data_IF_237611893705
#
_entry.id   IF_237611893705
#
_cell.length_a   1.000
_cell.length_b   1.000
_cell.length_c   1.000
_cell.angle_alpha   90.00
_cell.angle_beta   90.00
_cell.angle_gamma   90.00
#
_symmetry.space_group_name_H-M   'P 1'
#
loop_
_entity.id
_entity.type
_entity.pdbx_description
1 polymer ?
#
# COMPACT_ATOMS: atom_id res chain seq x y z
N UNK A 1 20.07 -8.04 3.52
CA UNK A 1 19.34 -8.05 2.27
C UNK A 1 19.91 -9.19 1.33
N UNK A 2 18.90 -10.29 1.01
CA UNK A 2 19.60 -11.41 0.50
C UNK A 2 19.82 -11.25 -1.20
N UNK A 3 18.98 -10.07 -1.17
CA UNK A 3 19.13 -9.75 -3.05
C UNK A 3 19.70 -8.32 -3.44
N UNK A 4 20.03 -7.90 -4.17
CA UNK A 4 20.61 -6.79 -4.82
C UNK A 4 20.06 -7.09 -6.38
N UNK A 5 19.46 -5.59 -6.75
CA UNK A 5 18.57 -5.33 -8.24
C UNK A 5 19.73 -4.02 -8.50
N UNK A 6 20.58 -4.52 -9.51
CA UNK A 6 21.22 -3.37 -10.58
C UNK A 6 19.94 -3.24 -11.77
N UNK A 7 20.10 -2.20 -11.94
CA UNK A 7 18.63 -1.55 -13.22
C UNK A 7 19.93 -1.49 -14.53
N UNK A 8 19.50 -1.16 -15.31
CA UNK A 8 19.87 -0.50 -16.60
C UNK A 8 21.35 0.61 -16.28
N UNK A 9 22.51 0.02 -16.15
CA UNK A 9 23.61 0.80 -16.35
C UNK A 9 24.68 0.09 -17.00
N UNK A 10 25.49 1.16 -18.06
CA UNK A 10 26.20 1.31 -18.82
C UNK A 10 27.76 1.20 -18.16
N UNK A 11 27.75 1.91 -16.90
CA UNK A 11 28.82 2.39 -16.06
C UNK A 11 28.23 2.02 -14.95
N UNK A 12 29.75 1.50 -14.02
CA UNK A 12 29.23 0.97 -12.61
C UNK A 12 31.43 1.72 -11.80
N UNK A 13 31.22 2.25 -10.54
CA UNK A 13 32.55 2.21 -10.21
C UNK A 13 32.90 0.85 -9.56
N UNK A 14 34.21 0.98 -9.95
CA UNK A 14 35.02 -0.44 -9.58
C UNK A 14 34.58 -1.27 -7.69
N UNK A 15 34.59 0.00 -7.11
CA UNK A 15 34.34 -0.40 -5.58
C UNK A 15 32.92 -1.02 -5.55
N UNK A 16 32.11 -0.63 -6.47
CA UNK A 16 30.55 -1.17 -6.45
C UNK A 16 30.45 -2.33 -6.91
N UNK A 17 31.55 -2.57 -8.08
CA UNK A 17 31.55 -3.73 -8.46
C UNK A 17 32.48 -5.12 -7.85
N UNK A 18 33.12 -4.61 -7.13
CA UNK A 18 34.01 -5.56 -6.33
C UNK A 18 32.96 -5.99 -5.43
N UNK A 19 32.28 -5.11 -5.04
CA UNK A 19 31.86 -5.05 -3.62
C UNK A 19 30.61 -6.11 -3.92
N UNK A 20 29.99 -5.73 -5.23
CA UNK A 20 28.65 -6.92 -5.73
C UNK A 20 29.20 -8.19 -5.58
N UNK A 21 30.81 -8.29 -6.39
CA UNK A 21 30.83 -9.86 -6.98
C UNK A 21 31.39 -10.75 -4.84
N UNK A 22 31.20 -9.75 -4.13
CA UNK A 22 31.84 -9.69 -2.87
C UNK A 22 30.55 -10.33 -2.04
N UNK A 23 29.66 -10.12 -2.27
CA UNK A 23 28.28 -9.99 -1.67
C UNK A 23 27.83 -11.29 -2.21
N UNK A 24 27.53 -11.99 -4.04
CA UNK A 24 27.57 -12.82 -4.29
C UNK A 24 28.32 -14.57 -3.53
N UNK A 25 29.45 -13.66 -3.69
CA UNK A 25 30.38 -14.97 -3.07
C UNK A 25 30.17 -15.41 -1.53
N UNK A 26 29.80 -14.24 -0.88
CA UNK A 26 29.28 -14.58 0.62
C UNK A 26 27.80 -15.00 0.57
N UNK A 27 26.99 -15.35 -0.62
CA UNK A 27 25.87 -16.09 -0.35
C UNK A 27 24.43 -15.09 -1.08
N UNK A 28 24.72 -14.05 -1.37
CA UNK A 28 23.66 -13.27 -2.37
C UNK A 28 23.26 -13.25 -3.70
N UNK A 29 22.12 -12.71 -4.13
CA UNK A 29 21.85 -13.15 -4.97
C UNK A 29 21.82 -11.59 -5.85
N UNK A 30 22.65 -11.47 -6.68
CA UNK A 30 23.09 -9.63 -7.52
C UNK A 30 22.18 -10.11 -8.92
N UNK A 31 21.10 -9.28 -9.33
CA UNK A 31 20.32 -9.43 -10.44
C UNK A 31 20.74 -8.22 -11.33
N UNK A 32 21.20 -8.07 -12.37
CA UNK A 32 21.54 -7.29 -13.19
C UNK A 32 20.23 -6.91 -14.49
N UNK A 33 19.17 -5.83 -14.66
CA UNK A 33 18.43 -5.97 -15.04
C UNK A 33 18.76 -5.15 -16.38
N UNK A 34 18.64 -5.44 -17.51
CA UNK A 34 18.97 -5.20 -19.12
C UNK A 34 20.59 -4.90 -19.41
N UNK A 35 20.85 -6.29 -18.69
CA UNK A 35 22.62 -6.05 -18.63
C UNK A 35 23.49 -5.92 -17.54
N UNK A 36 24.13 -6.71 -17.62
CA UNK A 36 25.86 -6.22 -16.90
C UNK A 36 26.58 -4.98 -17.13
N UNK A 37 26.76 -4.24 -16.37
CA UNK A 37 27.47 -2.85 -16.98
C UNK A 37 28.87 -3.22 -17.34
N UNK A 38 29.65 -3.27 -18.55
CA UNK A 38 30.63 -3.27 -18.87
C UNK A 38 31.71 -2.36 -18.42
N UNK A 39 31.54 -1.08 -18.36
CA UNK A 39 32.43 -0.16 -18.25
C UNK A 39 32.40 0.49 -16.64
N UNK A 40 33.65 0.98 -16.35
CA UNK A 40 33.81 1.46 -15.44
C UNK A 40 33.55 3.12 -15.41
N UNK A 41 32.89 3.74 -13.95
CA UNK A 41 32.72 5.09 -13.88
C UNK A 41 34.08 5.56 -13.33
N UNK A 42 34.38 6.99 -14.05
CA UNK A 42 35.41 7.77 -13.79
C UNK A 42 36.05 8.31 -15.19
N UNK A 43 37.04 9.67 -14.62
CA UNK A 43 37.34 10.24 -15.65
C UNK A 43 38.97 9.89 -15.62
N UNK A 44 39.65 9.62 -14.48
CA UNK A 44 41.03 9.06 -14.67
C UNK A 44 40.82 7.22 -13.93
N UNK A 45 41.01 6.40 -15.16
CA UNK A 45 40.91 4.90 -14.92
C UNK A 45 42.39 4.53 -14.76
N UNK A 46 42.90 3.37 -13.70
CA UNK A 46 43.67 3.03 -13.21
C UNK A 46 43.33 1.66 -14.26
N UNK A 47 44.74 1.82 -15.12
CA UNK A 47 44.75 0.48 -15.88
C UNK A 47 44.89 -0.87 -15.23
N UNK A 48 45.29 -0.98 -13.67
CA UNK A 48 45.55 -2.20 -12.89
C UNK A 48 43.76 -2.22 -13.07
N UNK A 49 43.19 -0.97 -12.13
CA UNK A 49 41.54 -1.48 -11.87
C UNK A 49 40.67 -1.86 -13.41
N UNK A 50 41.08 -1.31 -14.61
CA UNK A 50 40.61 -1.45 -15.90
C UNK A 50 40.95 -3.38 -15.98
N UNK A 51 41.98 -3.72 -16.16
CA UNK A 51 42.50 -5.15 -15.82
C UNK A 51 41.60 -5.99 -14.90
N UNK A 52 41.78 -5.71 -13.78
CA UNK A 52 41.08 -6.61 -13.03
C UNK A 52 39.52 -6.42 -12.88
N UNK A 53 38.61 -5.49 -13.14
CA UNK A 53 37.50 -5.09 -13.49
C UNK A 53 37.06 -5.99 -14.69
N UNK A 54 37.46 -5.90 -16.06
CA UNK A 54 37.86 -6.82 -16.99
C UNK A 54 37.88 -8.78 -16.81
N UNK A 55 38.93 -8.68 -15.70
CA UNK A 55 38.78 -10.04 -15.27
C UNK A 55 37.48 -10.71 -14.80
N UNK A 56 36.88 -10.01 -13.09
CA UNK A 56 35.91 -10.09 -13.04
C UNK A 56 34.48 -10.41 -13.65
N UNK A 57 34.63 -9.89 -14.80
CA UNK A 57 33.20 -10.02 -16.07
C UNK A 57 33.70 -11.13 -16.57
N UNK A 58 34.85 -11.34 -17.21
CA UNK A 58 35.56 -12.79 -17.55
C UNK A 58 35.70 -14.15 -16.91
N UNK A 59 35.78 -13.80 -15.90
CA UNK A 59 35.37 -15.50 -14.67
C UNK A 59 33.48 -15.73 -14.77
N UNK A 60 32.63 -14.55 -15.58
CA UNK A 60 31.23 -15.10 -14.75
C UNK A 60 30.98 -15.71 -16.48
N UNK A 61 30.64 -17.05 -15.58
CA UNK A 61 30.40 -18.01 -16.63
C UNK A 61 28.75 -18.08 -16.71
N UNK A 62 28.28 -17.34 -17.68
CA UNK A 62 26.84 -18.03 -17.52
C UNK A 62 25.97 -18.87 -17.97
N UNK A 63 24.90 -19.42 -16.98
CA UNK A 63 23.97 -20.52 -17.96
C UNK A 63 22.86 -19.92 -18.55
N UNK A 64 22.21 -20.35 -19.54
CA UNK A 64 20.68 -20.18 -19.40
C UNK A 64 20.02 -20.50 -18.72
N UNK A 65 18.96 -20.62 -17.93
CA UNK A 65 17.74 -20.96 -17.80
C UNK A 65 16.75 -20.10 -17.43
N UNK A 66 15.84 -20.67 -19.32
CA UNK A 66 14.63 -19.64 -18.95
C UNK A 66 14.79 -18.63 -19.98
N UNK A 67 14.15 -17.74 -18.78
CA UNK A 67 14.77 -15.87 -19.61
C UNK A 67 16.02 -15.33 -18.70
N UNK A 68 16.13 -16.22 -17.80
CA UNK A 68 17.35 -15.85 -16.79
C UNK A 68 18.56 -16.40 -17.36
N UNK A 69 20.03 -15.58 -17.27
CA UNK A 69 21.37 -15.95 -17.53
C UNK A 69 22.01 -16.25 -15.85
N UNK A 70 22.46 -16.89 -15.47
CA UNK A 70 22.90 -16.68 -14.05
C UNK A 70 24.61 -17.46 -14.06
N UNK A 71 25.23 -16.76 -13.21
CA UNK A 71 26.59 -17.22 -13.01
C UNK A 71 26.69 -17.48 -11.75
N UNK A 72 27.16 -18.51 -11.16
CA UNK A 72 27.78 -19.02 -9.53
C UNK A 72 28.81 -18.20 -9.45
N UNK A 73 28.83 -17.73 -8.32
CA UNK A 73 30.07 -17.12 -7.27
C UNK A 73 29.53 -16.97 -6.25
N UNK A 74 31.23 -18.06 -6.04
CA UNK A 74 30.93 -18.60 -4.21
C UNK A 74 29.67 -19.25 -3.91
N UNK A 75 29.41 -18.89 -3.13
CA UNK A 75 27.89 -19.19 -2.50
C UNK A 75 26.85 -18.93 -2.70
N UNK A 76 26.75 -17.61 -3.63
CA UNK A 76 25.79 -16.91 -4.32
C UNK A 76 25.35 -16.78 -5.46
N UNK A 77 25.36 -15.95 -6.78
CA UNK A 77 24.48 -16.47 -8.28
C UNK A 77 24.38 -14.79 -8.19
N UNK A 78 25.20 -14.04 -9.32
CA UNK A 78 24.90 -13.34 -10.08
C UNK A 78 23.45 -13.59 -11.52
N UNK A 79 22.84 -13.00 -11.58
CA UNK A 79 21.43 -13.57 -12.53
C UNK A 79 21.44 -12.25 -13.45
N UNK A 80 21.26 -12.12 -15.23
CA UNK A 80 20.63 -11.09 -15.99
C UNK A 80 19.61 -11.50 -16.77
N UNK A 81 18.73 -10.48 -17.12
CA UNK A 81 17.58 -10.45 -18.08
C UNK A 81 16.84 -9.21 -18.01
N UNK A 82 16.48 -9.42 -19.49
CA UNK A 82 15.78 -8.22 -19.98
C UNK A 82 14.09 -8.02 -19.43
N UNK A 83 14.01 -9.04 -18.70
CA UNK A 83 12.96 -9.76 -18.05
C UNK A 83 12.75 -9.47 -16.15
N UNK A 84 12.39 -8.10 -15.85
CA UNK A 84 12.76 -8.05 -14.25
C UNK A 84 11.77 -8.95 -13.81
N UNK A 85 10.63 -9.59 -13.96
CA UNK A 85 9.73 -10.21 -13.24
C UNK A 85 10.92 -11.83 -13.38
N UNK A 86 10.94 -12.62 -14.29
CA UNK A 86 11.93 -13.44 -14.30
C UNK A 86 13.05 -13.38 -13.44
N UNK A 87 14.17 -11.74 -13.03
CA UNK A 87 15.06 -11.70 -12.36
C UNK A 87 14.54 -11.95 -10.96
N UNK A 88 13.15 -11.39 -10.86
CA UNK A 88 12.74 -11.43 -9.24
C UNK A 88 12.04 -12.69 -8.86
N UNK A 89 12.13 -13.61 -9.53
CA UNK A 89 11.22 -15.06 -9.38
C UNK A 89 12.52 -15.73 -9.14
N UNK A 90 13.45 -15.64 -9.79
CA UNK A 90 14.89 -16.36 -9.88
C UNK A 90 15.74 -16.46 -8.86
N UNK A 91 15.57 -14.70 -8.04
CA UNK A 91 16.08 -14.29 -6.78
C UNK A 91 15.40 -14.92 -5.92
N UNK A 92 14.08 -15.25 -6.09
CA UNK A 92 13.15 -15.83 -4.89
C UNK A 92 12.19 -14.54 -4.39
N UNK A 93 12.73 -13.40 -4.56
CA UNK A 93 11.67 -12.43 -4.20
C UNK A 93 10.90 -11.51 -5.25
N UNK A 94 9.15 -12.37 -4.70
CA UNK A 94 7.73 -11.79 -5.29
C UNK A 94 7.12 -10.63 -4.99
N UNK A 95 6.70 -9.71 -5.57
CA UNK A 95 5.88 -8.64 -5.25
C UNK A 95 4.71 -9.41 -4.49
N UNK A 96 4.41 -8.09 -3.59
CA UNK A 96 3.08 -8.60 -3.19
C UNK A 96 2.31 -8.69 -4.01
N UNK A 97 1.36 -9.71 -4.33
CA UNK A 97 0.06 -9.79 -5.24
C UNK A 97 -1.26 -8.66 -5.15
N UNK A 98 -1.46 -8.76 -3.83
CA UNK A 98 -2.20 -7.11 -3.97
C UNK A 98 -2.54 -5.80 -4.36
N UNK A 99 -0.95 -5.40 -5.28
CA UNK A 99 -1.11 -4.65 -5.98
C UNK A 99 -1.86 -5.03 -6.95
N UNK A 100 -2.29 -5.85 -7.43
CA UNK A 100 -3.41 -6.37 -8.81
C UNK A 100 -4.44 -5.74 -8.32
N UNK A 101 -5.36 -5.81 -7.12
CA UNK A 101 -5.96 -5.51 -6.19
C UNK A 101 -6.41 -4.16 -6.17
N UNK A 102 -5.55 -3.15 -6.56
CA UNK A 102 -5.26 -1.59 -6.68
C UNK A 102 -5.03 -1.31 -5.12
N UNK A 103 -4.65 -2.40 -4.29
CA UNK A 103 -4.28 -1.95 -2.79
C UNK A 103 -2.64 -1.87 -3.07
N UNK A 104 -1.87 -1.07 -1.88
CA UNK A 104 -0.55 -0.75 -1.96
C UNK A 104 -0.22 -1.23 -0.72
N UNK A 105 1.44 -1.52 -0.13
CA UNK A 105 1.30 -1.61 0.70
C UNK A 105 2.85 -1.03 1.24
N UNK A 106 3.13 -1.23 2.43
CA UNK A 106 4.82 -1.25 3.44
C UNK A 106 4.78 -2.25 4.15
N UNK A 107 5.71 -3.43 3.93
CA UNK A 107 5.90 -4.67 4.62
C UNK A 107 7.00 -4.16 5.79
N UNK A 108 7.38 -4.51 6.92
CA UNK A 108 8.00 -4.84 7.77
C UNK A 108 8.09 -6.01 8.67
N UNK A 109 9.32 -6.54 8.75
CA UNK A 109 9.18 -7.75 9.47
C UNK A 109 9.68 -7.35 11.13
N UNK A 110 9.16 -8.14 11.37
CA UNK A 110 9.06 -8.20 13.38
C UNK A 110 9.94 -9.57 13.83
N UNK A 111 9.89 -9.89 15.12
CA UNK A 111 10.98 -10.54 15.76
C UNK A 111 9.93 -11.84 15.42
N UNK A 112 8.59 -12.44 15.31
CA UNK A 112 7.88 -13.36 14.61
C UNK A 112 7.04 -13.33 13.86
N UNK A 113 6.77 -12.72 13.06
CA UNK A 113 6.36 -12.33 11.67
C UNK A 113 6.93 -11.45 11.04
N UNK A 114 5.61 -10.70 10.54
CA UNK A 114 4.88 -9.18 9.31
C UNK A 114 4.57 -8.15 9.90
N UNK A 115 4.51 -7.21 9.14
CA UNK A 115 3.46 -5.92 9.60
C UNK A 115 3.60 -5.25 8.08
N UNK A 116 1.96 -5.22 7.69
CA UNK A 116 1.74 -4.78 6.43
C UNK A 116 0.65 -3.59 7.02
N UNK A 117 1.39 -1.96 6.49
CA UNK A 117 0.29 -1.26 6.21
C UNK A 117 0.07 -0.94 5.30
N UNK A 118 -1.19 -1.35 4.75
CA UNK A 118 -2.36 -1.86 3.57
C UNK A 118 -2.58 -0.41 3.53
N UNK A 119 -2.73 -0.26 1.80
CA UNK A 119 -3.54 1.14 1.91
C UNK A 119 -4.98 0.83 0.46
N UNK A 120 -6.28 1.04 0.68
CA UNK A 120 -7.10 1.07 -1.18
C UNK A 120 -6.43 2.25 -1.49
N UNK A 121 -5.65 2.08 -2.54
CA UNK A 121 -5.39 3.49 -3.65
C UNK A 121 -6.47 3.12 -5.08
N UNK A 122 -7.25 2.57 -4.86
CA UNK A 122 -8.11 2.44 -6.28
C UNK A 122 -9.33 3.19 -5.42
N UNK A 123 -10.53 3.14 -6.75
CA UNK A 123 -11.73 3.98 -6.89
C UNK A 123 -12.69 3.18 -5.98
N UNK A 124 -12.58 1.91 -5.61
CA UNK A 124 -14.02 0.83 -5.63
C UNK A 124 -13.67 0.20 -4.31
N UNK A 125 -14.76 -0.30 -3.41
CA UNK A 125 -14.51 -1.03 -2.46
C UNK A 125 -14.01 -2.10 -2.24
N UNK A 126 -12.61 -2.18 -1.46
CA UNK A 126 -12.21 -4.07 -1.36
C UNK A 126 -12.77 -4.48 -0.27
N UNK A 127 -14.07 -6.06 -0.93
CA UNK A 127 -14.15 -7.26 -0.18
C UNK A 127 -13.19 -8.55 -0.48
N UNK A 128 -12.63 -8.60 -0.22
CA UNK A 128 -11.75 -9.86 -0.50
C UNK A 128 -10.46 -10.19 0.33
N UNK A 129 -10.69 -11.88 -0.09
CA UNK A 129 -9.14 -12.38 0.74
C UNK A 129 -7.69 -11.83 -0.26
N UNK A 130 -7.19 -11.08 0.49
CA UNK A 130 -6.13 -10.63 0.00
C UNK A 130 -4.72 -11.43 0.39
N UNK A 131 -4.02 -12.19 -0.90
CA UNK A 131 -2.73 -12.72 -0.23
C UNK A 131 -1.97 -12.00 0.08
N UNK A 132 -1.00 -12.68 1.16
CA UNK A 132 -0.12 -12.20 1.91
C UNK A 132 1.29 -12.85 1.76
N UNK A 133 2.23 -12.53 1.13
CA UNK A 133 3.38 -13.48 0.63
C UNK A 133 4.09 -13.93 2.07
N UNK A 134 3.76 -14.38 2.57
CA UNK A 134 4.15 -15.36 4.03
C UNK A 134 3.35 -16.34 4.40
N UNK A 135 3.73 -17.27 4.81
CA UNK A 135 3.00 -18.34 5.78
C UNK A 135 3.15 -17.50 6.84
N UNK A 136 1.96 -17.80 7.32
CA UNK A 136 1.57 -17.33 8.90
C UNK A 136 0.53 -18.14 10.06
N UNK A 137 0.98 -18.29 11.13
CA UNK A 137 -0.27 -18.88 12.26
C UNK A 137 -1.39 -18.27 12.78
N UNK A 138 -1.10 -16.40 12.78
CA UNK A 138 -2.39 -16.10 12.92
C UNK A 138 -2.27 -14.57 12.53
N UNK A 139 -2.68 -13.85 12.22
CA UNK A 139 -3.23 -12.59 11.90
C UNK A 139 -3.82 -11.71 12.74
N UNK A 140 -3.89 -10.33 12.80
CA UNK A 140 -4.96 -9.59 13.51
C UNK A 140 -4.53 -8.33 12.72
N UNK A 141 -5.74 -7.21 12.53
CA UNK A 141 -6.22 -6.37 12.15
C UNK A 141 -6.51 -5.10 13.03
N UNK A 142 -5.59 -4.33 12.65
CA UNK A 142 -5.71 -2.82 12.99
C UNK A 142 -6.17 -1.63 12.37
N UNK A 143 -6.98 -0.91 12.62
CA UNK A 143 -7.36 0.29 11.86
C UNK A 143 -7.07 1.68 12.88
N UNK A 144 -5.73 2.11 12.29
CA UNK A 144 -5.29 3.37 12.79
C UNK A 144 -6.40 4.53 13.00
N UNK A 145 -7.21 4.60 11.90
CA UNK A 145 -8.79 5.77 12.58
C UNK A 145 -9.41 5.41 13.15
N UNK A 146 -9.87 4.45 13.60
CA UNK A 146 -10.91 4.25 14.33
C UNK A 146 -11.11 3.43 16.29
N UNK A 147 -9.32 3.09 15.88
CA UNK A 147 -8.67 2.39 16.59
C UNK A 147 -9.07 0.65 17.05
N UNK A 148 -10.05 0.43 15.80
CA UNK A 148 -10.55 -1.14 15.80
C UNK A 148 -9.46 -2.16 16.25
N UNK A 149 -9.51 -3.81 16.61
CA UNK A 149 -8.65 -4.37 16.11
C UNK A 149 -9.23 -5.55 16.72
N UNK A 150 -8.47 -6.75 16.12
CA UNK A 150 -8.85 -8.00 16.23
C UNK A 150 -8.53 -9.12 15.34
N UNK A 151 -8.33 -10.31 16.08
CA UNK A 151 -8.17 -11.39 14.88
C UNK A 151 -8.70 -11.27 13.35
N UNK A 152 -8.14 -11.49 12.21
CA UNK A 152 -8.04 -11.33 11.39
C UNK A 152 -8.55 -12.73 10.45
N UNK A 153 -10.17 -12.45 9.95
CA UNK A 153 -10.50 -13.82 9.48
C UNK A 153 -9.22 -14.18 8.32
N UNK A 154 -8.62 -15.54 8.12
CA UNK A 154 -7.51 -16.09 7.45
C UNK A 154 -7.88 -17.76 6.67
N UNK A 155 -7.11 -17.54 6.02
CA UNK A 155 -6.92 -18.53 5.14
C UNK A 155 -5.65 -18.92 4.45
N UNK A 156 -5.22 -20.07 4.63
CA UNK A 156 -3.96 -20.87 4.74
C UNK A 156 -3.65 -21.17 2.80
N UNK A 157 -3.26 -21.09 2.32
CA UNK A 157 -2.82 -21.64 1.27
C UNK A 157 -1.00 -21.98 0.45
N UNK A 158 -0.90 -22.82 0.00
CA UNK A 158 0.83 -23.07 -0.05
C UNK A 158 1.40 -21.81 -0.31
N UNK A 159 2.31 -21.47 0.93
CA UNK A 159 3.76 -20.91 0.71
C UNK A 159 2.80 -19.83 1.33
N UNK A 160 1.48 -19.47 1.55
CA UNK A 160 0.98 -17.69 1.35
C UNK A 160 -0.04 -18.04 2.78
N UNK A 161 -0.62 -16.90 3.19
CA UNK A 161 -1.67 -16.85 4.06
C UNK A 161 -2.64 -15.78 3.64
N UNK A 162 -4.05 -15.87 3.23
CA UNK A 162 -4.88 -14.97 2.52
C UNK A 162 -5.74 -14.13 3.90
N UNK A 163 -5.75 -12.92 3.60
CA UNK A 163 -6.67 -12.43 5.17
C UNK A 163 -7.90 -11.25 4.75
N UNK A 164 -8.55 -11.61 4.69
CA UNK A 164 -10.12 -11.12 4.14
C UNK A 164 -10.20 -9.55 4.82
N UNK A 165 -9.85 -8.52 3.85
CA UNK A 165 -10.44 -6.89 3.98
C UNK A 165 -11.54 -6.51 3.44
N UNK A 166 -12.07 -5.61 4.29
CA UNK A 166 -13.27 -4.56 3.63
C UNK A 166 -12.51 -3.39 3.86
N UNK A 167 -12.45 -2.56 2.54
CA UNK A 167 -11.25 -1.20 2.94
C UNK A 167 -12.31 -0.09 1.57
N UNK A 168 -12.97 0.93 2.07
CA UNK A 168 -13.03 2.12 1.19
C UNK A 168 -11.91 2.65 0.29
N UNK A 169 -12.32 3.26 -0.91
CA UNK A 169 -11.23 4.42 -1.41
C UNK A 169 -10.43 4.47 -0.45
N UNK A 170 -9.26 4.98 -0.51
CA UNK A 170 -8.48 5.51 0.50
C UNK A 170 -8.34 5.45 2.04
N UNK A 171 -9.16 4.25 1.92
CA UNK A 171 -8.77 3.67 3.55
C UNK A 171 -7.83 2.78 3.64
N UNK A 172 -7.01 2.63 4.68
CA UNK A 172 -6.08 2.21 5.81
C UNK A 172 -6.08 1.08 6.44
N UNK A 173 -5.45 -0.03 6.35
CA UNK A 173 -4.95 -1.35 7.76
C UNK A 173 -3.98 -1.44 7.88
N UNK A 174 -4.00 -1.97 9.07
CA UNK A 174 -2.51 -2.57 9.82
C UNK A 174 -2.50 -3.78 9.95
N UNK A 175 -1.50 -4.84 8.87
CA UNK A 175 -1.98 -6.28 9.35
C UNK A 175 -0.72 -6.82 9.99
N UNK A 176 -0.74 -7.71 11.52
CA UNK A 176 0.30 -8.04 11.70
C UNK A 176 0.06 -9.24 11.62
N UNK A 177 0.86 -10.41 11.19
CA UNK A 177 0.96 -11.60 10.79
C UNK A 177 2.08 -12.17 11.76
N UNK A 178 2.07 -13.54 12.77
CA UNK A 178 2.66 -14.10 13.31
C UNK A 178 2.81 -15.72 13.36
N UNK A 179 3.99 -16.27 13.76
CA UNK A 179 4.54 -17.57 13.44
C UNK A 179 3.84 -18.24 14.86
N UNK A 180 3.14 -17.48 15.79
CA UNK A 180 3.23 -18.07 17.05
C UNK A 180 0.94 -17.33 16.87
N UNK A 181 0.64 -18.15 17.82
CA UNK A 181 -0.78 -17.95 18.32
C UNK A 181 -1.23 -16.55 18.59
N UNK A 182 -1.87 -15.48 18.21
CA UNK A 182 -2.45 -14.44 18.80
C UNK A 182 -3.93 -14.63 19.48
N UNK A 183 -4.25 -14.26 20.20
CA UNK A 183 -5.44 -14.59 21.31
C UNK A 183 -6.30 -12.80 21.40
N UNK A 184 -7.44 -13.27 21.51
CA UNK A 184 -8.25 -12.03 21.16
C UNK A 184 -10.04 -12.43 20.52
N UNK A 185 -10.65 -11.10 20.10
CA UNK A 185 -11.61 -11.05 19.61
C UNK A 185 -11.71 -11.71 18.08
N UNK A 186 -12.43 -11.57 17.54
CA UNK A 186 -12.37 -11.28 16.15
C UNK A 186 -12.72 -9.94 15.47
N UNK A 187 -11.99 -9.72 14.35
CA UNK A 187 -11.96 -8.41 14.06
C UNK A 187 -13.75 -8.10 13.48
N UNK A 188 -14.49 -6.93 13.81
CA UNK A 188 -15.71 -6.99 13.52
C UNK A 188 -15.78 -6.38 11.71
N UNK A 189 -16.29 -7.20 11.16
CA UNK A 189 -16.71 -7.65 9.61
C UNK A 189 -18.35 -6.47 9.38
N UNK A 190 -18.26 -5.77 8.92
CA UNK A 190 -19.72 -5.17 8.57
C UNK A 190 -20.53 -5.40 7.47
N UNK A 191 -21.81 -6.39 7.17
CA UNK A 191 -22.09 -6.81 6.06
C UNK A 191 -23.53 -5.56 6.17
N UNK A 192 -23.80 -5.00 4.49
CA UNK A 192 -24.87 -4.46 5.15
C UNK A 192 -26.42 -5.14 4.91
N UNK A 193 -26.91 -4.67 5.91
CA UNK A 193 -28.29 -5.16 6.06
C UNK A 193 -29.34 -5.32 5.55
N UNK A 194 -29.23 -4.19 4.38
CA UNK A 194 -30.50 -3.43 3.27
C UNK A 194 -29.53 -2.86 2.68
N UNK A 195 -30.62 -2.10 1.55
CA UNK A 195 -30.32 -0.86 0.94
C UNK A 195 -30.18 0.47 1.48
N UNK A 196 -29.64 1.41 1.54
CA UNK A 196 -28.81 2.24 2.14
C UNK A 196 -30.12 3.38 2.09
N UNK A 197 -30.53 3.64 3.42
CA UNK A 197 -31.56 4.61 3.52
C UNK A 197 -30.91 6.19 3.84
N UNK A 198 -32.20 7.14 2.40
CA UNK A 198 -31.47 8.38 2.35
C UNK A 198 -32.26 9.32 3.36
N UNK A 199 -31.21 10.45 4.22
CA UNK A 199 -31.70 11.32 5.05
C UNK A 199 -32.02 11.97 4.67
N UNK A 200 -33.50 11.64 4.53
CA UNK A 200 -34.73 12.78 3.75
C UNK A 200 -35.15 13.67 4.61
N UNK A 201 -35.65 15.16 4.25
CA UNK A 201 -36.24 15.81 5.03
C UNK A 201 -35.25 17.55 4.94
N UNK A 202 -35.97 18.33 5.68
CA UNK A 202 -35.37 19.79 5.37
C UNK A 202 -34.65 19.70 6.13
N UNK A 203 -33.41 20.59 5.79
CA UNK A 203 -32.35 20.93 6.79
C UNK A 203 -32.21 22.30 6.65
N UNK A 204 -32.05 22.96 7.99
CA UNK A 204 -31.82 23.67 8.44
C UNK A 204 -30.21 24.49 8.15
N UNK A 205 -29.52 25.25 7.30
CA UNK A 205 -28.15 25.21 7.45
C UNK A 205 -27.92 27.21 7.98
N UNK A 206 -27.11 26.74 9.13
CA UNK A 206 -27.04 28.08 10.21
C UNK A 206 -25.36 28.50 9.89
N UNK A 207 -24.91 29.62 9.50
CA UNK A 207 -23.64 30.11 9.45
C UNK A 207 -22.91 30.68 10.46
N UNK A 208 -22.34 29.94 11.16
CA UNK A 208 -21.98 30.61 12.60
C UNK A 208 -20.55 30.89 13.35
N UNK A 209 -19.35 31.04 12.10
CA UNK A 209 -18.17 31.59 12.22
C UNK A 209 -17.80 31.93 10.61
N UNK A 210 -17.03 33.07 10.45
CA UNK A 210 -16.59 33.11 9.57
C UNK A 210 -16.67 34.46 8.72
N UNK A 211 -16.42 35.06 7.28
CA UNK A 211 -16.20 35.83 6.49
C UNK A 211 -16.94 35.85 4.88
N UNK A 212 -16.95 37.23 4.85
CA UNK A 212 -16.93 38.55 5.08
C UNK A 212 -17.55 39.12 6.36
N UNK A 213 -19.44 38.70 6.18
CA UNK A 213 -19.81 38.45 6.93
C UNK A 213 -20.81 37.16 7.40
N UNK A 214 -21.63 36.74 8.00
CA UNK A 214 -22.19 35.76 8.45
C UNK A 214 -23.46 36.14 7.59
N UNK A 215 -24.06 34.82 6.74
CA UNK A 215 -24.96 34.92 5.67
C UNK A 215 -26.49 34.39 6.72
N UNK A 216 -27.55 34.71 6.19
CA UNK A 216 -28.88 34.41 7.19
C UNK A 216 -28.88 32.71 7.30
N UNK A 217 -29.80 32.47 7.83
CA UNK A 217 -29.65 30.77 7.65
C UNK A 217 -30.54 30.50 6.50
N UNK A 218 -30.39 29.53 6.01
CA UNK A 218 -31.53 29.04 5.12
C UNK A 218 -32.01 27.75 4.76
N UNK A 219 -33.24 26.91 4.74
CA UNK A 219 -33.81 25.89 4.64
C UNK A 219 -33.44 25.05 3.57
N UNK A 220 -33.46 24.21 3.15
CA UNK A 220 -33.28 23.34 1.80
C UNK A 220 -33.72 22.07 2.01
N UNK A 221 -34.20 21.23 0.49
CA UNK A 221 -34.60 20.21 0.84
C UNK A 221 -33.48 18.68 0.23
N UNK A 222 -32.24 19.32 -0.16
CA UNK A 222 -31.21 18.43 -0.44
C UNK A 222 -29.78 19.19 0.11
N UNK A 223 -28.92 18.45 0.41
CA UNK A 223 -27.25 18.85 0.85
C UNK A 223 -26.79 19.47 -0.62
N UNK A 224 -25.73 20.70 -0.52
CA UNK A 224 -24.90 20.88 -1.51
C UNK A 224 -23.93 21.73 -0.88
N UNK A 225 -23.61 22.64 -1.66
CA UNK A 225 -22.29 23.57 -1.05
C UNK A 225 -23.36 24.98 -0.89
N UNK A 226 -22.89 25.56 -0.09
CA UNK A 226 -23.55 26.93 0.48
C UNK A 226 -23.29 27.85 -1.00
N UNK A 227 -21.94 27.45 -1.75
CA UNK A 227 -22.31 28.49 -2.91
C UNK A 227 -22.72 28.22 -4.06
N UNK A 228 -23.62 27.46 -4.02
CA UNK A 228 -24.44 27.14 -4.85
C UNK A 228 -26.24 27.82 -3.94
N UNK A 229 -25.99 28.18 -3.04
CA UNK A 229 -27.50 28.96 -2.93
C UNK A 229 -27.61 30.61 -3.07
N UNK A 230 -28.93 30.58 -3.72
CA UNK A 230 -29.23 31.92 -4.20
C UNK A 230 -28.28 33.32 -2.98
N UNK A 231 -27.74 34.03 -3.61
CA UNK A 231 -27.13 35.45 -2.69
C UNK A 231 -26.05 35.56 -3.16
N UNK A 232 -25.27 36.29 -2.84
CA UNK A 232 -23.91 36.64 -3.10
C UNK A 232 -23.18 36.56 -1.93
N UNK A 233 -23.68 36.80 -0.76
CA UNK A 233 -23.30 36.74 0.42
C UNK A 233 -23.08 34.72 0.84
N UNK A 234 -24.14 34.26 0.42
CA UNK A 234 -23.01 32.80 0.18
C UNK A 234 -21.95 32.65 -0.77
N UNK A 235 -22.14 32.72 -1.97
CA UNK A 235 -20.98 33.09 -2.56
C UNK A 235 -19.67 33.45 -1.91
N UNK A 236 -19.79 34.95 -1.57
CA UNK A 236 -18.59 35.41 -0.61
C UNK A 236 -18.13 34.44 0.69
N UNK A 237 -18.99 33.82 1.59
CA UNK A 237 -18.67 33.59 2.50
C UNK A 237 -17.81 32.17 2.34
N UNK A 238 -17.00 32.76 3.70
CA UNK A 238 -15.73 31.15 3.95
C UNK A 238 -16.01 31.08 5.42
N UNK A 239 -15.92 30.03 6.07
CA UNK A 239 -16.32 29.75 7.43
C UNK A 239 -16.65 28.29 7.30
N UNK A 240 -17.29 28.25 8.81
CA UNK A 240 -18.55 27.34 9.49
C UNK A 240 -19.82 27.56 9.42
N UNK A 241 -20.92 26.47 8.71
CA UNK A 241 -21.99 26.21 8.57
C UNK A 241 -22.14 24.70 9.53
N UNK A 242 -23.56 24.97 10.31
CA UNK A 242 -24.54 23.97 10.67
C UNK A 242 -25.22 23.77 9.67
N UNK A 243 -25.71 22.40 9.30
CA UNK A 243 -26.65 21.63 9.04
C UNK A 243 -27.15 20.91 9.73
N UNK A 244 -28.68 21.24 9.89
CA UNK A 244 -29.50 20.51 11.50
C UNK A 244 -30.87 19.57 10.97
N UNK A 245 -30.73 18.35 10.65
CA UNK A 245 -32.19 17.66 10.29
C UNK A 245 -32.86 16.66 10.88
N UNK A 246 -34.17 16.66 11.67
CA UNK A 246 -34.32 15.66 11.89
C UNK A 246 -35.13 13.94 11.66
N UNK A 247 -34.38 13.00 11.76
CA UNK A 247 -34.29 11.45 11.72
C UNK A 247 -35.50 10.97 12.42
N UNK A 248 -36.87 11.04 11.53
CA UNK A 248 -37.70 10.22 12.01
C UNK A 248 -37.50 9.02 12.74
N UNK A 249 -37.32 8.18 11.62
CA UNK A 249 -36.91 6.63 11.49
C UNK A 249 -35.75 5.93 11.40
N UNK A 250 -34.80 5.19 12.85
CA UNK A 250 -33.24 5.21 12.58
C UNK A 250 -33.82 3.81 12.54
N UNK A 251 -32.98 3.19 11.39
CA UNK A 251 -33.49 1.59 11.11
C UNK A 251 -32.84 0.64 12.55
N UNK A 252 -33.54 -0.53 12.49
CA UNK A 252 -32.83 -1.63 13.43
C UNK A 252 -32.00 -2.17 13.52
N UNK A 253 -30.67 -2.36 13.52
CA UNK A 253 -29.52 -2.73 13.11
C UNK A 253 -28.73 -2.67 14.84
N UNK A 254 -27.64 -3.88 14.55
CA UNK A 254 -26.50 -3.61 15.71
C UNK A 254 -25.34 -2.33 16.05
N UNK A 255 -25.12 -2.72 14.47
CA UNK A 255 -24.56 -0.87 14.17
C UNK A 255 -25.10 -0.30 13.08
N UNK A 256 -25.20 1.56 13.35
CA UNK A 256 -25.67 2.03 12.45
C UNK A 256 -24.72 2.69 11.20
N UNK A 257 -24.27 2.77 10.23
CA UNK A 257 -23.10 4.26 9.81
C UNK A 257 -23.91 5.26 8.94
N UNK A 258 -23.69 6.81 9.11
CA UNK A 258 -24.12 7.17 8.95
C UNK A 258 -23.11 7.54 7.30
N UNK A 259 -23.55 7.42 5.96
CA UNK A 259 -22.41 8.01 5.53
C UNK A 259 -22.91 9.87 4.63
N UNK A 260 -21.83 10.52 4.60
CA UNK A 260 -22.33 11.81 4.66
C UNK A 260 -21.92 12.25 2.94
N UNK A 261 -21.43 11.02 2.46
CA UNK A 261 -21.59 11.31 0.35
C UNK A 261 -20.18 12.17 0.50
N UNK A 262 -20.15 13.12 -0.38
CA UNK A 262 -19.36 13.97 -0.85
C UNK A 262 -19.02 15.27 0.30
N UNK A 263 -18.02 14.97 1.12
CA UNK A 263 -17.40 16.02 2.12
C UNK A 263 -16.45 16.70 1.41
N UNK A 264 -16.27 18.30 1.16
CA UNK A 264 -15.55 19.41 1.17
C UNK A 264 -14.64 19.76 2.35
N UNK A 265 -13.60 19.49 2.49
CA UNK A 265 -13.01 20.30 3.90
C UNK A 265 -12.53 18.87 4.94
N UNK A 266 -13.95 19.35 5.82
CA UNK A 266 -13.55 18.51 6.62
C UNK A 266 -15.32 19.04 7.46
N UNK A 267 -15.89 17.73 8.07
CA UNK A 267 -17.28 17.75 9.12
C UNK A 267 -16.57 17.02 10.36
N UNK A 268 -17.58 17.74 10.85
CA UNK A 268 -17.74 16.81 12.50
C UNK A 268 -19.46 16.66 12.74
N UNK A 269 -20.07 15.27 13.17
CA UNK A 269 -21.29 14.74 13.12
C UNK A 269 -21.53 14.91 15.05
N UNK A 270 -22.85 15.09 15.11
CA UNK A 270 -23.45 15.22 17.03
C UNK A 270 -24.30 14.43 16.60
N UNK A 271 -25.28 13.71 17.01
CA UNK A 271 -26.71 12.88 17.59
C UNK A 271 -26.91 13.35 18.59
#
# INVERSE_FOLDING_TARGET
YKTVLVSAAQYIPYETMEKLMALADEGATVVFYKGIPQNMAGMILSEEKQAHFKEMLDALDFHAEGAVKCARVGKGKICLSDDINALMNEANVGAEKMYQAGLQCIRRNSATGKYYFIENSSDRKIEDWIPLRTETRSAAIFNPMTGASGLAAMKRNDGQTDVYLELNPGETVIVSTSSQNFTGDAYAYYQNAGEPNPVSGSWTVSFVQGGPQLPASITVDSLGSWTDFVGDEYKAFSGTAVYTTTINKVPVADVIKLDLGSVAENASVYL
#
